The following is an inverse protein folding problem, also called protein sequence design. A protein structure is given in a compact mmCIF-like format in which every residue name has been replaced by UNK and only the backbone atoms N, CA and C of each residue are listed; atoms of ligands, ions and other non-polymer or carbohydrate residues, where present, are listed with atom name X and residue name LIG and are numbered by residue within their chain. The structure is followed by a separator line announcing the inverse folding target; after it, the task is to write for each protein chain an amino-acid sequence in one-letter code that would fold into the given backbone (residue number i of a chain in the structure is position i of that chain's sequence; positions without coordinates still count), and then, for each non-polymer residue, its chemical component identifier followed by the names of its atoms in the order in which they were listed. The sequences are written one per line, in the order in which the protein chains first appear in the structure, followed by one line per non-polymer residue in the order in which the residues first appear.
data_IF_815767069935
#
_entry.id   IF_815767069935
#
_cell.length_a   1.000
_cell.length_b   1.000
_cell.length_c   1.000
_cell.angle_alpha   90.00
_cell.angle_beta   90.00
_cell.angle_gamma   90.00
#
_symmetry.space_group_name_H-M   'P 1'
#
loop_
_entity.id
_entity.type
_entity.pdbx_description
1 polymer ?
#
# COMPACT_ATOMS: atom_id res chain seq x y z
N UNK A 1 -6.62 -5.17 -8.22
CA UNK A 1 -5.87 -5.24 -7.13
C UNK A 1 -6.68 -6.13 -6.13
N UNK A 2 -6.45 -7.07 -5.13
CA UNK A 2 -6.82 -7.70 -4.24
C UNK A 2 -7.02 -6.45 -2.71
N UNK A 3 -8.06 -6.89 -1.62
CA UNK A 3 -7.96 -5.59 -0.74
C UNK A 3 -7.42 -6.85 0.56
N UNK A 4 -7.79 -5.60 1.64
CA UNK A 4 -7.12 -6.41 3.10
C UNK A 4 -7.75 -7.02 3.79
N UNK A 5 -9.16 -7.14 3.06
CA UNK A 5 -10.55 -7.90 3.65
C UNK A 5 -10.27 -9.17 3.10
N UNK A 6 -9.76 -9.35 2.10
CA UNK A 6 -10.14 -10.52 0.87
C UNK A 6 -10.02 -11.81 1.82
N UNK A 7 -9.36 -11.62 2.45
CA UNK A 7 -8.43 -13.07 3.11
C UNK A 7 -9.19 -13.64 4.11
N UNK A 8 -10.33 -13.00 4.40
CA UNK A 8 -11.33 -13.18 5.78
C UNK A 8 -12.89 -14.13 4.99
N UNK A 9 -12.78 -13.72 3.63
CA UNK A 9 -13.85 -14.22 2.69
C UNK A 9 -14.13 -15.62 2.94
N UNK A 10 -14.60 -16.36 3.23
CA UNK A 10 -14.89 -17.85 3.60
C UNK A 10 -15.07 -19.11 1.92
N UNK A 11 -16.11 -17.85 1.21
CA UNK A 11 -15.98 -17.94 -0.48
C UNK A 11 -15.16 -17.88 -0.77
N UNK A 12 -14.18 -16.79 -0.90
CA UNK A 12 -13.16 -16.26 -1.53
C UNK A 12 -11.63 -17.19 -1.25
N UNK A 13 -12.08 -18.45 -1.94
CA UNK A 13 -10.19 -19.09 -1.87
C UNK A 13 -8.89 -18.53 -2.45
N UNK A 14 -8.07 -18.50 -1.90
CA UNK A 14 -6.74 -17.54 -2.29
C UNK A 14 -6.42 -18.13 -3.63
N UNK A 15 -6.06 -18.91 -3.98
CA UNK A 15 -5.69 -19.50 -5.34
C UNK A 15 -6.53 -19.22 -6.40
N UNK A 16 -7.75 -19.78 -6.36
CA UNK A 16 -8.88 -19.28 -7.21
C UNK A 16 -8.91 -17.66 -7.59
N UNK A 17 -8.90 -16.85 -6.35
CA UNK A 17 -9.30 -16.10 -6.42
C UNK A 17 -7.48 -15.39 -7.68
N UNK A 18 -6.46 -15.32 -7.38
CA UNK A 18 -5.45 -15.29 -7.86
C UNK A 18 -5.49 -15.43 -9.25
N UNK A 19 -5.76 -16.39 -9.95
CA UNK A 19 -6.22 -16.66 -11.14
C UNK A 19 -7.07 -15.82 -11.75
N UNK A 20 -8.49 -15.48 -11.50
CA UNK A 20 -9.41 -14.91 -11.76
C UNK A 20 -8.58 -13.48 -11.92
N UNK A 21 -8.19 -13.12 -10.85
CA UNK A 21 -7.31 -11.66 -11.16
C UNK A 21 -6.54 -11.28 -12.14
N UNK A 22 -5.02 -12.12 -12.27
CA UNK A 22 -4.28 -12.13 -13.24
C UNK A 22 -4.80 -12.61 -14.66
N UNK A 23 -5.89 -13.40 -15.16
CA UNK A 23 -6.97 -13.67 -16.28
C UNK A 23 -7.08 -12.58 -16.19
N UNK A 24 -7.99 -11.76 -15.63
CA UNK A 24 -8.32 -10.41 -15.61
C UNK A 24 -7.65 -8.92 -16.50
N UNK A 25 -6.59 -9.08 -15.38
CA UNK A 25 -5.41 -8.48 -16.04
C UNK A 25 -4.71 -8.33 -17.39
N UNK A 26 -4.82 -10.01 -17.62
CA UNK A 26 -4.09 -10.55 -18.87
C UNK A 26 -4.90 -10.04 -20.21
N UNK A 27 -6.33 -10.27 -19.93
CA UNK A 27 -7.22 -9.65 -20.54
C UNK A 27 -7.36 -8.43 -20.35
N UNK A 28 -7.00 -7.46 -19.82
CA UNK A 28 -7.30 -5.88 -20.03
C UNK A 28 -6.00 -5.27 -20.80
N UNK A 29 -4.62 -5.91 -20.12
CA UNK A 29 -3.51 -5.68 -20.91
C UNK A 29 -3.62 -5.81 -22.62
N UNK A 30 -4.07 -7.06 -22.88
CA UNK A 30 -4.49 -7.62 -24.05
C UNK A 30 -5.23 -6.45 -25.06
N UNK A 31 -6.77 -6.22 -24.74
CA UNK A 31 -7.37 -5.55 -24.73
C UNK A 31 -6.80 -3.75 -25.21
N UNK A 32 -5.73 -3.71 -24.13
CA UNK A 32 -5.77 -1.97 -24.29
C UNK A 32 -4.23 -2.01 -24.84
N UNK A 33 -3.49 -3.04 -24.84
CA UNK A 33 -1.62 -2.62 -25.39
C UNK A 33 -0.82 -2.17 -24.17
N UNK A 34 -1.35 -1.53 -23.04
CA UNK A 34 -0.84 -1.35 -22.00
C UNK A 34 -0.56 -2.01 -20.81
N UNK A 35 0.61 -2.38 -20.37
CA UNK A 35 1.23 -3.29 -19.11
C UNK A 35 0.24 -3.14 -17.87
N UNK A 36 -0.19 -3.67 -17.42
CA UNK A 36 -1.35 -3.52 -16.44
C UNK A 36 -0.80 -4.14 -14.71
N UNK A 37 -0.45 -3.76 -14.13
CA UNK A 37 0.27 -4.56 -12.94
C UNK A 37 -1.02 -5.01 -11.85
N UNK A 38 -0.83 -5.70 -10.83
CA UNK A 38 -1.52 -5.83 -10.22
C UNK A 38 -1.18 -6.35 -8.88
N UNK A 39 -1.44 -6.04 -7.54
CA UNK A 39 -0.81 -6.93 -6.72
C UNK A 39 -2.27 -7.84 -6.19
N UNK A 40 -1.35 -9.01 -5.64
CA UNK A 40 -2.42 -10.20 -5.05
C UNK A 40 -1.61 -10.06 -3.45
N UNK A 41 -3.23 -10.29 -2.74
CA UNK A 41 -2.81 -10.01 -1.05
C UNK A 41 -2.70 -11.53 -0.80
N UNK A 42 -0.86 -12.01 -0.15
CA UNK A 42 -0.57 -13.66 0.34
C UNK A 42 -0.66 -13.78 1.66
N UNK A 43 -1.22 -12.40 2.28
CA UNK A 43 -1.26 -12.41 4.03
C UNK A 43 -1.62 -13.56 4.32
N UNK A 44 -1.45 -14.33 5.27
CA UNK A 44 -1.53 -15.27 5.87
C UNK A 44 -1.27 -15.71 7.32
N UNK A 45 -1.84 -16.63 8.00
CA UNK A 45 -1.24 -17.46 9.56
C UNK A 45 -0.37 -17.84 9.85
N UNK A 46 1.03 -17.78 8.59
CA UNK A 46 2.43 -18.47 8.85
C UNK A 46 3.04 -17.70 7.89
N UNK A 47 4.02 -17.61 7.79
CA UNK A 47 5.02 -17.49 6.75
C UNK A 47 4.76 -18.31 5.96
N UNK A 48 5.51 -20.10 6.37
CA UNK A 48 5.26 -20.67 5.17
C UNK A 48 4.02 -20.94 3.99
N UNK A 49 2.86 -20.53 4.36
CA UNK A 49 1.75 -20.28 3.69
C UNK A 49 1.92 -19.08 2.80
N UNK A 50 2.20 -17.83 3.55
CA UNK A 50 2.88 -16.36 2.91
C UNK A 50 3.94 -16.74 1.64
N UNK A 51 5.00 -17.33 2.06
CA UNK A 51 5.81 -17.90 0.98
C UNK A 51 4.80 -18.40 -0.26
N UNK A 52 4.04 -19.45 0.00
CA UNK A 52 3.64 -20.57 -0.84
C UNK A 52 3.10 -19.22 -1.54
N UNK A 53 2.31 -18.41 -1.07
CA UNK A 53 1.22 -17.66 -1.81
C UNK A 53 1.90 -16.78 -2.65
N UNK A 54 3.15 -16.08 -2.20
CA UNK A 54 3.78 -15.43 -2.73
C UNK A 54 4.73 -15.93 -3.83
N UNK A 55 4.57 -16.72 -3.73
CA UNK A 55 5.60 -18.07 -5.02
C UNK A 55 4.73 -18.13 -5.91
N UNK A 56 3.11 -18.73 -5.76
CA UNK A 56 2.31 -18.93 -6.75
C UNK A 56 1.91 -17.68 -7.44
N UNK A 57 1.98 -16.10 -6.75
CA UNK A 57 1.43 -15.07 -7.67
C UNK A 57 2.76 -14.63 -8.48
N UNK A 58 4.13 -14.87 -8.37
CA UNK A 58 4.97 -14.48 -9.13
C UNK A 58 5.07 -15.83 -10.39
N UNK A 59 4.55 -16.68 -9.85
CA UNK A 59 4.15 -17.99 -11.22
C UNK A 59 3.33 -17.75 -11.88
N UNK A 60 2.53 -16.75 -11.41
CA UNK A 60 1.27 -16.29 -12.66
C UNK A 60 1.62 -15.16 -13.10
N UNK A 61 2.63 -14.86 -12.83
CA UNK A 61 3.53 -13.43 -13.79
C UNK A 61 2.92 -12.06 -13.06
N UNK A 62 2.43 -12.20 -11.62
CA UNK A 62 2.09 -11.11 -11.09
C UNK A 62 4.19 -10.55 -10.12
N UNK A 63 3.78 -9.50 -10.69
CA UNK A 63 5.57 -8.94 -10.07
C UNK A 63 5.60 -7.99 -8.55
N UNK A 64 4.03 -7.87 -7.82
CA UNK A 64 3.67 -6.69 -6.77
C UNK A 64 2.84 -8.27 -6.27
N UNK A 65 3.56 -8.33 -5.02
CA UNK A 65 2.64 -8.93 -3.72
C UNK A 65 2.35 -7.88 -2.47
N UNK A 66 1.22 -8.11 -2.14
CA UNK A 66 0.85 -7.49 -0.91
C UNK A 66 0.55 -8.16 0.47
N UNK A 67 0.88 -7.38 1.67
CA UNK A 67 0.55 -7.92 2.91
C UNK A 67 -0.07 -6.84 3.68
N UNK A 68 -0.74 -7.12 4.51
CA UNK A 68 -0.83 -6.14 5.54
C UNK A 68 -0.31 -6.20 6.92
N UNK A 69 -0.07 -5.06 7.53
CA UNK A 69 0.72 -4.51 8.85
C UNK A 69 0.49 -5.58 9.85
N UNK A 70 -1.40 -6.13 9.88
CA UNK A 70 -0.89 -7.10 11.37
C UNK A 70 -0.35 -8.25 11.21
N UNK A 71 0.49 -8.96 10.04
CA UNK A 71 1.41 -10.14 10.40
C UNK A 71 2.58 -9.81 11.12
N UNK A 72 2.78 -8.96 11.79
CA UNK A 72 3.79 -8.31 12.09
C UNK A 72 4.90 -7.54 11.92
N UNK A 73 5.70 -7.39 12.54
CA UNK A 73 7.20 -6.56 12.08
C UNK A 73 8.06 -7.85 11.65
N UNK A 74 8.23 -8.57 11.97
CA UNK A 74 8.86 -10.02 11.90
C UNK A 74 8.77 -10.30 10.72
N UNK A 75 7.32 -10.68 10.54
CA UNK A 75 6.88 -11.76 9.37
C UNK A 75 6.97 -10.55 8.09
N UNK A 76 6.48 -9.34 8.15
CA UNK A 76 7.01 -8.18 7.53
C UNK A 76 8.55 -7.87 6.84
N UNK A 77 9.51 -7.93 7.51
CA UNK A 77 10.72 -8.37 7.32
C UNK A 77 11.09 -9.46 6.39
N UNK A 78 10.43 -10.57 7.18
CA UNK A 78 11.22 -12.11 6.16
C UNK A 78 10.81 -11.66 4.99
N UNK A 79 8.97 -11.04 4.64
CA UNK A 79 8.55 -10.98 3.17
C UNK A 79 9.23 -10.05 2.13
N UNK A 80 9.73 -9.06 3.33
CA UNK A 80 10.57 -8.22 2.41
C UNK A 80 12.02 -8.59 2.18
N UNK A 81 12.97 -9.73 2.93
CA UNK A 81 14.08 -10.40 2.35
C UNK A 81 13.75 -11.20 0.83
N UNK A 82 12.24 -11.76 1.08
CA UNK A 82 11.82 -12.80 0.04
C UNK A 82 11.59 -12.11 -1.03
N UNK A 83 10.89 -10.89 -1.06
CA UNK A 83 10.77 -9.74 -2.38
C UNK A 83 11.68 -9.39 -2.75
N UNK A 84 12.55 -8.99 -2.36
CA UNK A 84 14.22 -8.29 -2.42
C UNK A 84 14.69 -9.88 -3.51
N UNK A 85 14.74 -10.98 -3.02
CA UNK A 85 15.39 -11.76 -3.31
C UNK A 85 14.89 -12.63 -4.77
N UNK A 86 13.60 -12.23 -4.94
CA UNK A 86 12.87 -12.87 -6.16
C UNK A 86 12.44 -11.60 -7.16
N UNK A 87 13.22 -10.11 -7.16
CA UNK A 87 12.90 -9.34 -8.01
C UNK A 87 11.27 -8.84 -7.88
N UNK A 88 10.29 -9.14 -6.49
CA UNK A 88 9.06 -8.97 -6.57
C UNK A 88 8.83 -7.07 -5.48
N UNK A 89 8.05 -6.75 -5.77
CA UNK A 89 7.20 -5.41 -5.18
C UNK A 89 7.07 -5.81 -4.13
N UNK A 90 6.95 -5.03 -2.82
CA UNK A 90 6.18 -5.46 -1.25
C UNK A 90 5.64 -4.54 -1.44
N UNK A 91 4.18 -4.47 -2.06
CA UNK A 91 3.35 -3.46 -0.89
C UNK A 91 2.42 -3.98 0.43
N UNK A 92 2.23 -2.74 1.35
CA UNK A 92 1.76 -3.09 2.66
C UNK A 92 0.70 -2.38 3.12
N UNK A 93 -0.11 -2.91 3.29
CA UNK A 93 -1.45 -2.24 3.43
C UNK A 93 -1.67 -2.13 4.92
N UNK A 94 -1.72 -0.92 5.45
CA UNK A 94 -1.79 -0.48 6.70
C UNK A 94 -3.28 -0.89 8.07
N UNK A 95 -3.78 -2.09 7.77
CA UNK A 95 -4.96 -2.56 8.37
C UNK A 95 -4.42 -3.14 9.79
N UNK A 96 -5.22 -2.86 10.19
CA UNK A 96 -4.78 -2.74 11.60
C UNK A 96 -3.84 -1.50 12.46
N UNK A 97 -3.48 -1.10 11.63
CA UNK A 97 -2.71 0.21 12.49
C UNK A 97 -3.77 0.96 13.53
N UNK A 98 -4.89 0.96 13.37
CA UNK A 98 -5.11 2.26 14.06
C UNK A 98 -5.49 1.35 15.91
N UNK A 99 -5.07 -0.20 16.32
CA UNK A 99 -4.92 -0.04 17.40
C UNK A 99 -3.67 0.34 17.99
N UNK A 100 -2.95 0.87 17.31
CA UNK A 100 -1.71 1.86 17.91
C UNK A 100 -1.50 3.32 17.67
N UNK A 101 -2.21 3.66 16.28
CA UNK A 101 -2.21 5.26 16.14
C UNK A 101 -2.91 5.77 16.57
N UNK A 102 -4.26 5.14 17.47
CA UNK A 102 -5.38 5.96 17.64
C UNK A 102 -5.48 6.43 19.08
N UNK A 103 -4.32 5.69 19.69
CA UNK A 103 -4.42 6.07 21.27
C UNK A 103 -4.08 6.78 21.92
N UNK A 104 -4.78 7.85 22.66
CA UNK A 104 -4.03 9.20 22.88
C UNK A 104 -3.24 8.85 24.29
N UNK A 105 -2.82 8.20 25.03
CA UNK A 105 -1.98 7.57 26.10
C UNK A 105 -1.30 6.91 25.84
N UNK A 106 -1.38 5.84 25.24
CA UNK A 106 0.27 5.22 24.60
C UNK A 106 -0.02 4.60 23.08
N UNK A 107 0.46 4.15 22.59
CA UNK A 107 0.43 3.48 21.03
C UNK A 107 1.83 3.90 20.50
N UNK A 108 1.87 4.05 19.34
CA UNK A 108 2.76 4.14 18.08
C UNK A 108 2.57 5.15 17.16
N UNK A 109 2.62 6.38 17.00
CA UNK A 109 2.70 7.10 15.44
C UNK A 109 3.04 6.65 14.48
N UNK A 110 1.86 6.71 13.10
CA UNK A 110 2.35 5.86 12.28
C UNK A 110 3.30 6.65 11.63
N UNK A 111 3.93 7.83 11.55
CA UNK A 111 5.25 7.97 11.19
C UNK A 111 6.22 7.21 11.60
N UNK A 112 5.85 6.78 12.87
CA UNK A 112 7.40 5.54 13.52
C UNK A 112 7.40 4.75 12.61
N UNK A 113 5.85 4.06 12.49
CA UNK A 113 5.62 2.93 11.98
C UNK A 113 6.03 2.82 10.33
N UNK A 114 6.03 4.17 9.38
CA UNK A 114 6.52 4.59 8.25
C UNK A 114 7.75 4.63 8.03
N UNK A 115 8.72 4.74 9.24
CA UNK A 115 10.27 4.77 8.89
C UNK A 115 10.92 3.35 9.22
N UNK A 116 10.18 2.69 9.79
CA UNK A 116 10.49 1.28 10.60
C UNK A 116 10.65 0.91 8.86
N UNK A 117 8.82 0.90 8.31
CA UNK A 117 8.86 0.06 7.10
C UNK A 117 9.64 0.00 5.63
N UNK A 118 10.31 1.55 5.81
CA UNK A 118 10.95 2.07 4.76
C UNK A 118 12.23 1.47 5.29
N UNK A 119 12.72 1.34 6.12
CA UNK A 119 14.29 0.54 7.05
C UNK A 119 14.32 -0.60 6.60
N UNK A 120 12.81 -1.54 6.62
CA UNK A 120 12.86 -2.86 5.96
C UNK A 120 12.90 -3.24 4.85
N UNK A 121 12.78 -2.04 4.03
CA UNK A 121 12.88 -2.28 2.32
C UNK A 121 11.40 -2.45 2.15
N UNK A 122 10.16 -2.37 2.51
CA UNK A 122 9.17 -2.03 1.91
C UNK A 122 9.12 -1.66 0.80
N UNK A 123 8.64 -1.47 -0.43
CA UNK A 123 8.33 -0.80 -1.64
C UNK A 123 7.32 0.60 -1.55
N UNK A 124 5.74 -0.08 -0.96
CA UNK A 124 4.28 0.44 -0.71
C UNK A 124 4.39 0.93 0.47
N UNK A 125 3.94 1.72 0.96
CA UNK A 125 2.89 1.66 1.87
C UNK A 125 1.78 2.47 1.84
N UNK A 126 0.32 2.29 2.58
CA UNK A 126 -0.43 3.23 2.52
C UNK A 126 -0.59 4.30 3.54
N UNK A 127 -0.38 5.49 3.63
CA UNK A 127 -0.23 7.07 4.13
C UNK A 127 -1.51 7.52 4.40
N UNK A 128 -2.35 7.12 4.08
CA UNK A 128 -3.72 8.09 3.69
C UNK A 128 -3.55 8.84 2.92
N UNK A 129 -4.46 9.99 2.62
CA UNK A 129 -5.21 10.87 1.65
C UNK A 129 -5.01 12.49 1.95
N UNK A 130 -5.72 12.75 3.29
CA UNK A 130 -6.40 13.69 3.51
C UNK A 130 -7.48 14.34 2.83
N UNK A 131 -7.86 13.81 1.60
CA UNK A 131 -8.94 13.85 0.85
C UNK A 131 -9.86 12.75 0.83
N UNK A 132 -11.15 12.61 0.51
CA UNK A 132 -12.01 12.15 0.88
C UNK A 132 -12.40 11.81 2.45
N UNK A 133 -13.39 10.30 2.76
CA UNK A 133 -13.84 9.69 3.52
C UNK A 133 -12.77 9.63 5.11
N UNK A 134 -11.69 9.55 4.92
CA UNK A 134 -10.82 9.22 6.22
C UNK A 134 -10.25 10.34 6.65
N UNK A 135 -10.06 10.43 8.21
CA UNK A 135 -9.52 11.10 9.07
C UNK A 135 -7.89 11.65 8.70
N UNK A 136 -7.22 12.90 8.18
CA UNK A 136 -6.41 12.88 8.36
C UNK A 136 -5.98 14.44 7.77
N UNK A 137 -5.29 15.55 9.36
CA UNK A 137 -4.90 16.51 8.55
C UNK A 137 -3.69 16.46 7.61
N UNK A 138 -4.39 17.28 6.09
CA UNK A 138 -3.24 17.44 5.64
C UNK A 138 -1.59 17.70 5.29
N UNK A 139 -1.32 18.53 6.27
CA UNK A 139 0.48 18.75 6.71
C UNK A 139 0.74 17.34 7.52
N UNK A 140 -0.20 16.87 8.03
CA UNK A 140 0.45 16.05 9.02
C UNK A 140 0.71 14.42 7.75
N UNK A 141 -0.10 14.43 7.13
CA UNK A 141 -0.33 13.02 6.09
C UNK A 141 1.23 13.77 5.02
N UNK A 142 1.22 14.96 4.70
CA UNK A 142 2.19 15.38 3.81
C UNK A 142 3.31 14.93 4.47
N UNK A 143 3.61 15.23 5.69
CA UNK A 143 4.58 14.51 6.82
C UNK A 143 4.90 13.11 6.32
N UNK A 144 3.94 12.47 6.30
CA UNK A 144 4.49 10.64 5.98
C UNK A 144 4.73 10.46 4.39
N UNK A 145 4.37 11.42 3.90
CA UNK A 145 4.94 11.25 2.45
C UNK A 145 6.35 12.02 2.21
N UNK A 146 6.36 12.97 3.42
CA UNK A 146 7.97 13.05 3.17
C UNK A 146 8.69 11.97 3.73
N UNK A 147 8.72 11.40 4.99
CA UNK A 147 9.28 10.40 5.45
C UNK A 147 9.06 9.29 4.57
N UNK A 148 8.31 9.33 3.58
CA UNK A 148 8.15 7.90 2.57
C UNK A 148 9.37 8.30 1.46
N UNK A 149 9.58 9.50 1.08
CA UNK A 149 10.17 9.54 -0.38
C UNK A 149 11.31 10.52 -0.12
N UNK A 150 11.38 11.06 0.81
CA UNK A 150 12.62 12.23 0.73
C UNK A 150 14.05 11.99 0.94
N UNK A 151 15.08 12.03 0.31
CA UNK A 151 16.10 11.38 0.69
C UNK A 151 16.73 12.40 2.00
N UNK A 152 16.49 13.51 2.13
CA UNK A 152 16.67 14.33 3.39
C UNK A 152 15.29 14.95 3.99
N UNK A 153 14.98 14.58 5.18
CA UNK A 153 13.77 15.17 5.52
C UNK A 153 14.08 16.16 6.84
N UNK A 154 13.30 17.21 6.35
CA UNK A 154 13.36 18.38 7.48
C UNK A 154 12.79 18.53 8.32
N UNK A 155 13.17 19.34 9.38
CA UNK A 155 12.05 19.56 10.37
C UNK A 155 11.20 20.82 9.98
N UNK A 156 9.83 19.73 10.20
CA UNK A 156 8.81 20.79 10.33
C UNK A 156 8.17 20.02 11.08
N UNK A 157 7.28 21.34 12.00
CA UNK A 157 6.20 21.34 12.82
C UNK A 157 5.09 21.08 12.30
N UNK A 158 4.77 21.88 11.77
CA UNK A 158 2.93 22.03 10.71
C UNK A 158 3.07 20.39 10.41
N UNK A 159 4.19 19.83 9.66
CA UNK A 159 4.07 18.23 9.12
C UNK A 159 4.22 17.34 10.44
N UNK A 160 4.36 17.41 11.92
CA UNK A 160 5.35 16.48 12.59
C UNK A 160 6.35 15.95 12.50
N UNK A 161 7.05 16.81 11.59
CA UNK A 161 8.56 16.32 11.62
C UNK A 161 9.53 17.16 12.87
N UNK A 162 9.26 16.49 13.65
CA UNK A 162 10.34 17.08 14.66
C UNK A 162 11.62 17.36 14.77
N UNK A 163 12.25 16.39 13.74
CA UNK A 163 13.69 16.26 13.71
C UNK A 163 13.97 16.09 12.57
N UNK A 164 14.97 16.45 12.10
CA UNK A 164 15.70 16.42 11.08
C UNK A 164 16.20 14.60 11.11
N UNK A 165 16.00 14.56 9.56
CA UNK A 165 16.43 12.70 9.23
C UNK A 165 16.96 12.71 7.74
N UNK A 166 18.37 12.49 7.93
CA UNK A 166 19.42 11.92 6.43
C UNK A 166 18.95 10.86 6.41
N UNK A 167 18.46 9.93 5.36
CA UNK A 167 18.21 8.94 4.91
C UNK A 167 19.38 8.12 4.19
N UNK A 168 20.58 8.93 3.74
CA UNK A 168 21.90 8.57 2.65
C UNK A 168 21.18 7.35 1.88
N UNK A 169 21.68 6.40 1.96
CA UNK A 169 21.72 5.43 0.46
C UNK A 169 20.31 4.79 0.52
N UNK A 170 19.49 4.76 1.71
CA UNK A 170 18.17 3.99 2.11
C UNK A 170 17.24 4.43 0.67
N UNK A 171 16.63 3.14 -0.13
CA UNK A 171 16.00 3.23 -0.60
C UNK A 171 14.19 4.21 -0.45
N UNK A 172 13.83 4.73 -1.25
CA UNK A 172 12.30 5.83 -0.88
C UNK A 172 11.24 4.14 -0.81
N UNK A 173 10.78 4.73 -0.53
CA UNK A 173 9.27 3.83 -0.63
C UNK A 173 7.83 5.09 -0.92
N UNK A 174 7.13 4.12 -1.72
CA UNK A 174 5.92 4.80 -2.53
C UNK A 174 4.81 5.25 -1.66
N UNK A 175 4.64 6.34 -0.54
CA UNK A 175 3.13 6.45 -0.37
C UNK A 175 2.25 5.93 -1.76
N UNK A 176 0.77 5.60 -1.06
CA UNK A 176 -0.04 5.02 -1.89
C UNK A 176 -1.90 5.73 -0.57
N UNK A 177 -2.44 7.09 -1.37
CA UNK A 177 -3.35 7.46 -1.33
C UNK A 177 -4.33 6.58 -1.59
N UNK A 178 -5.10 5.85 -0.55
CA UNK A 178 -6.26 5.15 -0.58
C UNK A 178 -7.12 5.07 0.59
N UNK A 179 -8.23 5.40 0.34
CA UNK A 179 -9.60 5.47 1.22
C UNK A 179 -10.86 5.88 0.87
N UNK A 180 -12.33 6.17 0.27
CA UNK A 180 -13.36 7.22 -0.30
C UNK A 180 -12.77 8.39 -1.19
N UNK A 181 -11.77 7.85 -2.13
CA UNK A 181 -11.43 8.59 -3.01
C UNK A 181 -11.96 8.25 -4.14
N UNK A 182 -12.19 9.11 -5.53
CA UNK A 182 -12.58 8.81 -6.41
C UNK A 182 -12.04 9.75 -7.86
N UNK A 183 -12.07 9.71 -8.91
CA UNK A 183 -11.45 9.88 -9.71
C UNK A 183 -11.34 11.79 -9.93
N UNK A 184 -12.94 12.38 -9.45
CA UNK A 184 -12.99 13.51 -9.62
C UNK A 184 -12.06 14.65 -8.66
N UNK A 185 -10.95 13.62 -7.78
CA UNK A 185 -10.38 14.41 -6.52
C UNK A 185 -9.08 14.16 -7.23
N UNK A 186 -8.52 13.94 -7.94
CA UNK A 186 -6.99 12.92 -8.57
C UNK A 186 -6.78 14.80 -9.01
N UNK A 187 -7.06 15.90 -8.97
CA UNK A 187 -6.22 16.87 -8.99
C UNK A 187 -6.21 17.87 -7.94
N UNK A 188 -7.02 17.37 -6.85
CA UNK A 188 -6.62 17.62 -5.66
C UNK A 188 -5.06 16.60 -4.20
N UNK A 189 -5.31 15.49 -5.00
CA UNK A 189 -4.41 14.73 -4.28
C UNK A 189 -3.12 14.91 -5.11
N UNK A 190 -2.94 15.41 -6.45
CA UNK A 190 -1.39 15.94 -7.21
C UNK A 190 -1.03 16.83 -6.80
N UNK A 191 -2.21 17.74 -6.56
CA UNK A 191 -1.75 19.18 -5.71
C UNK A 191 -1.19 18.96 -4.67
N UNK A 192 -1.78 18.48 -3.49
CA UNK A 192 -1.23 17.47 -2.27
C UNK A 192 0.30 17.26 -2.22
N UNK A 193 0.33 16.14 -2.94
CA UNK A 193 1.35 14.83 -2.76
C UNK A 193 1.88 15.12 -4.07
N UNK A 194 2.12 15.63 -5.34
CA UNK A 194 2.92 15.50 -6.30
C UNK A 194 2.81 14.01 -7.01
N UNK A 195 3.69 14.00 -8.08
CA UNK A 195 3.11 12.60 -8.79
C UNK A 195 3.73 11.10 -8.19
N UNK A 196 4.69 11.71 -7.31
CA UNK A 196 5.44 10.36 -6.50
C UNK A 196 4.69 9.78 -5.78
N UNK A 197 3.50 9.30 -6.19
CA UNK A 197 2.29 8.97 -5.21
C UNK A 197 1.85 7.67 -5.93
N UNK A 198 1.20 6.35 -5.05
CA UNK A 198 0.06 5.56 -5.80
C UNK A 198 -1.22 6.07 -5.46
N UNK A 199 -2.04 6.24 -6.53
CA UNK A 199 -3.42 6.40 -6.14
C UNK A 199 -4.73 5.06 -6.16
N UNK A 200 -4.92 5.20 -5.21
CA UNK A 200 -5.80 3.97 -5.29
C UNK A 200 -7.68 4.11 -4.89
N UNK A 201 -8.28 3.97 -6.42
CA UNK A 201 -9.73 4.35 -5.93
C UNK A 201 -10.28 2.71 -6.32
N UNK A 202 -10.83 2.26 -5.19
CA UNK A 202 -11.53 1.31 -4.92
C UNK A 202 -13.20 1.22 -5.08
N UNK A 203 -14.00 1.90 -4.05
CA UNK A 203 -15.30 2.30 -4.41
C UNK A 203 -15.45 3.33 -5.14
N UNK A 204 -14.86 4.26 -5.15
CA UNK A 204 -14.66 5.41 -6.08
C UNK A 204 -14.73 4.80 -7.77
N UNK A 205 -14.20 3.90 -8.11
CA UNK A 205 -14.42 3.18 -9.54
C UNK A 205 -15.46 2.46 -9.51
N UNK A 206 -15.57 1.05 -8.72
CA UNK A 206 -16.78 0.48 -8.64
C UNK A 206 -18.01 1.06 -8.13
N UNK A 207 -18.39 1.88 -7.28
CA UNK A 207 -19.67 2.60 -7.19
C UNK A 207 -19.93 4.17 -8.27
N UNK A 208 -18.92 3.88 -9.31
CA UNK A 208 -19.61 5.68 -10.08
C UNK A 208 -20.61 4.82 -10.75
N UNK A 209 -21.59 6.56 -10.99
CA UNK A 209 -23.16 6.27 -11.31
C UNK A 209 -23.22 6.06 -12.34
N UNK A 210 -22.30 6.17 -13.32
CA UNK A 210 -22.54 5.22 -14.90
C UNK A 210 -22.21 4.10 -15.07
N UNK A 211 -21.78 3.41 -13.88
CA UNK A 211 -21.13 1.85 -13.98
C UNK A 211 -19.90 1.74 -13.65
N UNK A 212 -19.25 0.67 -13.74
CA UNK A 212 -17.50 0.66 -13.35
C UNK A 212 -17.11 0.76 -14.75
N UNK A 213 -17.19 0.65 -15.69
CA UNK A 213 -16.44 1.10 -16.63
C UNK A 213 -16.32 2.53 -17.26
N UNK A 214 -17.10 3.40 -16.86
CA UNK A 214 -17.26 4.84 -16.59
C UNK A 214 -16.69 5.23 -15.33
N UNK A 215 -15.88 4.92 -14.22
CA UNK A 215 -15.17 4.97 -13.35
C UNK A 215 -13.71 4.55 -13.08
#
# INVERSE_FOLDING_TARGET
KDDENINSQPFMHWRDRFLFVMDAVNKASAATGEVKGSYLNVTAGTMEEMYKRAEFAKELGSVIVMIDLVVGYTGIQSLSNWARDHDTILHLHRAGHGTYTRQKNHGVSFRVIAKWMRMVGVDHIHAGTAVGKLEGDPPTVQGYYNVCRDTHTKIDLQRGNYFEQDWGALRKMMPVASGGIHAGQMHQLLDLFGDDVVLQFGGGTIGHPQGIHAG
#
